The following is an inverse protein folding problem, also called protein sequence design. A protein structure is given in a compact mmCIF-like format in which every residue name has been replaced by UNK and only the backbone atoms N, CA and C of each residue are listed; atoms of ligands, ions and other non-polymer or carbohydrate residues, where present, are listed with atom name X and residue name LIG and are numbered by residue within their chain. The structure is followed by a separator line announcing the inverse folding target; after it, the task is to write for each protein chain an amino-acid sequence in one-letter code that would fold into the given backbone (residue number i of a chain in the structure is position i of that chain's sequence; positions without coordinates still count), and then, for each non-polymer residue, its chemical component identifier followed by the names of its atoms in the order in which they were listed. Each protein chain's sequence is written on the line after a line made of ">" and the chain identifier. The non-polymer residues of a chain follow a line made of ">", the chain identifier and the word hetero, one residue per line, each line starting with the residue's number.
data_IF_167099327269
#
_entry.id   IF_167099327269
#
_cell.length_a   1.000
_cell.length_b   1.000
_cell.length_c   1.000
_cell.angle_alpha   90.00
_cell.angle_beta   90.00
_cell.angle_gamma   90.00
#
_symmetry.space_group_name_H-M   'P 1'
#
loop_
_entity.id
_entity.type
_entity.pdbx_description
1 polymer ?
#
# COMPACT_ATOMS: atom_id res chain seq x y z
N UNK A 1 -10.30 10.44 -10.29
CA UNK A 1 -10.40 10.35 -11.76
C UNK A 1 -9.37 8.77 -12.27
N UNK A 2 -9.09 8.08 -11.10
CA UNK A 2 -8.66 6.78 -11.95
C UNK A 2 -9.73 5.14 -11.45
N UNK A 3 -10.36 5.62 -11.04
CA UNK A 3 -11.37 3.91 -10.50
C UNK A 3 -12.69 4.05 -11.46
N UNK A 4 -12.83 4.56 -12.61
CA UNK A 4 -13.84 4.43 -13.76
C UNK A 4 -12.69 3.52 -14.96
N UNK A 5 -11.54 3.50 -14.56
CA UNK A 5 -10.60 2.80 -15.70
C UNK A 5 -10.91 1.76 -16.39
N UNK A 6 -11.04 0.86 -15.34
CA UNK A 6 -10.81 -0.74 -14.78
C UNK A 6 -12.31 -1.45 -14.87
N UNK A 7 -13.17 -0.72 -14.38
CA UNK A 7 -14.06 -1.63 -14.13
C UNK A 7 -15.06 -2.00 -15.33
N UNK A 8 -14.71 -1.64 -16.59
CA UNK A 8 -15.18 -1.64 -17.56
C UNK A 8 -13.56 -1.65 -18.73
N UNK A 9 -12.92 -3.60 -18.74
CA UNK A 9 -12.26 -3.18 -19.51
C UNK A 9 -12.29 -2.92 -20.95
N UNK A 10 -11.55 -1.63 -20.88
CA UNK A 10 -10.84 -0.85 -22.42
C UNK A 10 -10.55 0.45 -21.99
N UNK A 11 -9.38 0.34 -22.17
CA UNK A 11 -8.61 1.49 -22.98
C UNK A 11 -9.51 1.42 -24.34
N UNK A 12 -10.93 1.75 -24.68
CA UNK A 12 -11.59 1.57 -25.87
C UNK A 12 -10.47 2.53 -26.94
N UNK A 13 -10.77 2.18 -27.90
CA UNK A 13 -9.86 2.23 -29.31
C UNK A 13 -9.76 4.12 -29.14
N UNK A 14 -11.32 4.18 -28.79
CA UNK A 14 -11.75 5.77 -29.07
C UNK A 14 -11.05 6.39 -27.99
N UNK A 15 -10.44 6.17 -26.87
CA UNK A 15 -9.96 6.71 -26.05
C UNK A 15 -8.36 6.48 -26.27
N UNK A 16 -7.61 5.64 -26.30
CA UNK A 16 -6.40 5.73 -27.18
C UNK A 16 -6.45 6.42 -28.05
N UNK A 17 -7.15 6.63 -28.90
CA UNK A 17 -6.91 8.06 -30.30
C UNK A 17 -6.71 9.36 -29.57
N UNK A 18 -7.80 9.78 -28.81
CA UNK A 18 -7.72 10.88 -27.94
C UNK A 18 -6.40 10.99 -27.28
N UNK A 19 -6.18 10.14 -26.64
CA UNK A 19 -4.95 10.84 -26.10
C UNK A 19 -3.86 10.65 -27.35
N UNK A 20 -3.28 9.74 -28.11
CA UNK A 20 -2.28 10.01 -29.17
C UNK A 20 -2.39 11.13 -30.13
N UNK A 21 -3.86 11.09 -30.02
CA UNK A 21 -4.00 12.91 -30.69
C UNK A 21 -3.72 14.00 -29.77
N UNK A 22 -3.78 14.18 -28.60
CA UNK A 22 -3.36 15.16 -27.37
C UNK A 22 -1.45 15.18 -27.75
N UNK A 23 -1.23 13.89 -27.46
CA UNK A 23 0.17 14.15 -27.49
C UNK A 23 0.66 14.19 -28.61
N UNK A 24 0.24 13.62 -30.22
CA UNK A 24 0.81 14.55 -31.26
C UNK A 24 0.49 15.93 -31.83
N UNK A 25 -0.33 16.74 -31.11
CA UNK A 25 -0.98 17.87 -30.92
C UNK A 25 0.53 18.58 -30.47
N UNK A 26 0.30 17.87 -28.89
CA UNK A 26 1.65 19.08 -28.11
C UNK A 26 2.89 18.65 -28.15
N UNK A 27 3.20 17.89 -29.28
CA UNK A 27 4.59 17.07 -29.55
C UNK A 27 4.99 16.37 -28.31
N UNK A 28 4.08 15.52 -27.77
CA UNK A 28 4.76 14.63 -26.70
C UNK A 28 4.91 13.58 -27.83
N UNK A 29 5.70 12.63 -27.03
CA UNK A 29 5.97 11.08 -27.78
C UNK A 29 6.37 10.44 -26.42
N UNK A 30 5.40 9.31 -27.08
CA UNK A 30 5.58 8.06 -26.29
C UNK A 30 6.65 7.28 -26.77
N UNK A 31 7.65 6.78 -25.74
CA UNK A 31 8.59 5.59 -25.89
C UNK A 31 7.92 4.52 -25.99
N UNK A 32 7.44 3.78 -27.83
CA UNK A 32 7.33 2.35 -27.79
C UNK A 32 7.26 1.10 -27.10
N UNK A 33 8.74 0.60 -26.97
CA UNK A 33 9.35 -0.06 -26.31
C UNK A 33 8.89 -0.03 -24.47
N UNK A 34 8.02 1.08 -24.06
CA UNK A 34 7.85 1.34 -22.55
C UNK A 34 6.22 1.34 -22.37
N UNK A 35 5.54 0.94 -23.97
CA UNK A 35 4.02 0.99 -24.08
C UNK A 35 3.81 -0.23 -24.11
N UNK A 36 2.63 -0.49 -23.09
CA UNK A 36 1.67 -1.60 -23.07
C UNK A 36 -0.02 -1.59 -22.99
N UNK A 37 -0.45 -2.52 -24.23
CA UNK A 37 -1.75 -2.46 -24.54
C UNK A 37 -2.66 -3.57 -25.07
N UNK A 38 -3.92 -3.34 -24.31
CA UNK A 38 -4.67 -4.68 -24.37
C UNK A 38 -4.36 -5.51 -23.66
N UNK A 39 -3.66 -5.37 -22.58
CA UNK A 39 -3.34 -6.88 -21.70
C UNK A 39 -4.11 -6.50 -20.49
N UNK A 40 -4.24 -8.27 -20.35
CA UNK A 40 -5.24 -8.63 -19.16
C UNK A 40 -4.96 -7.84 -17.40
N UNK A 41 -3.72 -7.38 -17.58
CA UNK A 41 -3.03 -6.85 -16.19
C UNK A 41 -2.04 -5.99 -16.57
N UNK A 42 -1.67 -4.88 -15.97
CA UNK A 42 -0.56 -3.95 -16.62
C UNK A 42 -0.11 -3.63 -15.05
N UNK A 43 1.76 -3.57 -15.23
CA UNK A 43 2.63 -2.81 -14.34
C UNK A 43 2.34 -1.25 -14.58
N UNK A 44 2.15 -0.91 -13.28
CA UNK A 44 2.13 0.97 -13.21
C UNK A 44 2.79 0.89 -11.56
N UNK A 45 3.61 1.68 -11.54
CA UNK A 45 4.12 2.41 -10.24
C UNK A 45 4.35 1.18 -9.06
N UNK A 46 4.64 -0.16 -9.84
CA UNK A 46 4.74 -0.86 -8.28
C UNK A 46 3.78 -1.94 -8.36
N UNK A 47 2.93 -1.73 -8.74
CA UNK A 47 1.47 -2.32 -8.67
C UNK A 47 1.00 -2.59 -10.05
N UNK A 48 0.07 -4.50 -9.59
CA UNK A 48 -0.24 -4.81 -11.48
C UNK A 48 -2.13 -4.79 -10.93
N UNK A 49 -2.16 -3.67 -12.18
CA UNK A 49 -3.58 -3.73 -12.14
C UNK A 49 -3.92 -4.45 -12.82
N UNK A 50 -5.53 -5.03 -12.85
CA UNK A 50 -6.61 -5.91 -13.39
C UNK A 50 -7.51 -5.54 -13.50
N UNK A 51 -8.81 -6.19 -13.59
CA UNK A 51 -10.29 -6.73 -13.31
C UNK A 51 -10.32 -6.72 -12.01
N UNK A 52 -9.36 -7.41 -11.49
CA UNK A 52 -9.55 -8.73 -10.21
C UNK A 52 -9.43 -7.30 -8.90
N UNK A 53 -9.07 -6.01 -9.73
CA UNK A 53 -8.40 -5.41 -8.51
C UNK A 53 -6.50 -4.73 -8.73
N UNK A 54 -5.93 -4.61 -7.49
CA UNK A 54 -4.69 -3.94 -7.71
C UNK A 54 -4.11 -4.46 -6.72
N UNK A 55 -2.59 -5.37 -7.53
CA UNK A 55 -1.90 -6.26 -6.37
C UNK A 55 -0.33 -5.31 -6.41
N UNK A 56 0.50 -5.95 -5.58
CA UNK A 56 1.67 -5.64 -4.83
C UNK A 56 2.59 -6.49 -6.08
N UNK A 57 3.34 -5.70 -6.26
CA UNK A 57 4.46 -6.54 -7.10
C UNK A 57 4.87 -7.50 -6.81
N UNK A 58 5.06 -8.77 -7.11
CA UNK A 58 5.47 -9.59 -6.50
C UNK A 58 6.99 -9.63 -6.13
N UNK A 59 7.94 -9.32 -7.12
CA UNK A 59 9.13 -9.23 -6.93
C UNK A 59 9.57 -8.00 -5.76
N UNK A 60 8.92 -6.89 -5.22
CA UNK A 60 9.06 -6.02 -4.33
C UNK A 60 8.51 -6.92 -3.09
N UNK A 61 7.29 -7.79 -3.10
CA UNK A 61 7.08 -8.68 -1.42
C UNK A 61 8.17 -9.51 -1.90
N UNK A 62 8.84 -10.12 -2.47
CA UNK A 62 10.22 -11.10 -2.57
C UNK A 62 11.08 -10.69 -1.55
N UNK A 63 11.60 -8.91 -1.95
CA UNK A 63 12.54 -8.32 -1.69
C UNK A 63 11.79 -7.96 0.03
N UNK A 64 11.06 -7.52 0.58
CA UNK A 64 10.60 -7.70 1.86
C UNK A 64 10.84 -9.11 2.53
N UNK A 65 10.61 -10.40 2.45
CA UNK A 65 10.53 -11.03 2.62
C UNK A 65 11.99 -11.99 2.77
N UNK A 66 12.97 -11.71 2.07
CA UNK A 66 14.02 -12.28 2.27
C UNK A 66 15.16 -11.21 2.46
N UNK A 67 14.50 -9.65 2.85
CA UNK A 67 15.35 -8.21 3.38
C UNK A 67 15.90 -9.13 4.99
N UNK A 68 17.74 -8.80 5.10
CA UNK A 68 18.02 -9.24 6.13
C UNK A 68 17.26 -8.61 7.71
N UNK A 69 17.98 -9.29 8.81
CA UNK A 69 17.84 -8.35 10.19
C UNK A 69 18.73 -7.11 10.11
N UNK A 70 17.78 -5.76 9.62
CA UNK A 70 18.56 -4.50 10.49
C UNK A 70 19.49 -4.52 11.30
N UNK A 71 21.08 -4.06 10.64
CA UNK A 71 21.78 -3.89 12.05
C UNK A 71 22.17 -2.48 12.00
N UNK A 72 21.29 -1.40 11.57
CA UNK A 72 21.75 0.09 11.70
C UNK A 72 20.39 0.50 11.55
N UNK A 73 20.61 1.83 11.86
CA UNK A 73 19.14 2.96 11.81
C UNK A 73 18.98 3.20 10.04
N UNK A 74 20.08 3.12 9.18
CA UNK A 74 19.70 3.20 7.92
C UNK A 74 19.00 2.06 7.20
N UNK A 75 19.38 0.92 7.41
CA UNK A 75 18.99 -0.43 7.11
C UNK A 75 17.27 -0.90 7.35
N UNK A 76 17.14 -0.32 8.68
CA UNK A 76 15.95 -0.39 8.89
C UNK A 76 15.05 0.88 8.66
N UNK A 77 15.39 2.12 7.84
CA UNK A 77 14.70 3.72 7.58
C UNK A 77 14.58 2.59 5.82
N UNK A 78 15.23 2.06 5.36
CA UNK A 78 15.36 1.51 3.87
C UNK A 78 14.52 -0.03 4.37
N UNK A 79 13.76 -0.35 5.19
CA UNK A 79 13.50 -1.78 5.32
C UNK A 79 11.67 -0.83 5.33
N UNK A 80 11.60 0.10 6.67
CA UNK A 80 10.50 0.96 6.78
C UNK A 80 10.11 1.50 5.67
N UNK A 81 10.66 2.10 5.22
CA UNK A 81 10.25 3.01 3.31
C UNK A 81 9.77 2.15 2.85
N UNK A 82 10.42 0.74 2.43
CA UNK A 82 9.47 -0.36 0.84
C UNK A 82 8.05 -0.70 1.71
N UNK A 83 8.48 -1.07 3.06
CA UNK A 83 7.40 -1.86 3.71
C UNK A 83 5.92 -0.92 3.71
N UNK A 84 6.17 0.47 3.97
CA UNK A 84 5.63 1.53 3.98
C UNK A 84 5.04 1.56 2.99
N UNK A 85 5.81 1.90 1.50
CA UNK A 85 5.10 2.14 0.54
C UNK A 85 3.80 1.29 0.12
N UNK A 86 3.51 0.28 1.06
CA UNK A 86 2.40 -1.07 0.16
C UNK A 86 1.78 -1.13 2.10
N UNK A 87 1.87 -0.01 2.77
CA UNK A 87 0.87 -0.27 4.12
C UNK A 87 -0.61 -0.20 3.67
N UNK A 88 -1.00 0.39 2.56
CA UNK A 88 -2.51 -0.07 2.52
C UNK A 88 -2.91 -0.88 1.86
N UNK A 89 -2.22 -2.02 1.85
CA UNK A 89 -2.66 -3.58 1.97
C UNK A 89 -2.57 -4.31 2.95
N UNK A 90 -2.38 -3.69 3.96
CA UNK A 90 -1.85 -4.03 5.28
C UNK A 90 -2.98 -3.81 6.35
N UNK A 91 -3.78 -4.27 6.97
CA UNK A 91 -4.48 -4.62 8.49
C UNK A 91 -3.20 -3.98 9.61
N UNK A 92 -3.69 -3.10 10.42
CA UNK A 92 -3.01 -2.76 11.29
C UNK A 92 -1.53 -2.52 11.47
N UNK A 93 -1.14 -1.89 10.16
CA UNK A 93 0.27 -1.35 9.93
C UNK A 93 1.57 -1.11 10.96
N UNK A 94 0.31 0.12 11.60
CA UNK A 94 1.23 1.16 12.68
C UNK A 94 1.17 0.46 13.77
N UNK A 95 0.54 -0.29 14.26
CA UNK A 95 0.43 -1.55 15.04
C UNK A 95 1.97 -2.02 15.16
N UNK A 96 1.99 -2.81 14.16
CA UNK A 96 3.13 -3.85 13.57
C UNK A 96 4.65 -2.73 13.77
N UNK A 97 4.32 -1.50 13.07
CA UNK A 97 5.74 -1.24 13.09
C UNK A 97 6.16 -0.44 14.09
N UNK A 98 5.16 -0.25 15.45
CA UNK A 98 5.18 0.59 16.34
C UNK A 98 6.53 0.47 16.90
N UNK A 99 7.01 -0.54 17.50
CA UNK A 99 8.12 -0.82 18.05
C UNK A 99 9.83 -0.76 17.14
N UNK A 100 9.61 -1.22 15.97
CA UNK A 100 10.64 -0.67 14.22
C UNK A 100 10.64 0.82 14.60
N UNK A 101 9.55 1.66 14.84
CA UNK A 101 9.57 3.01 14.62
C UNK A 101 10.64 3.69 16.04
N UNK A 102 10.17 3.01 17.17
CA UNK A 102 10.63 3.29 18.40
C UNK A 102 12.64 3.41 18.26
N UNK A 103 12.71 1.98 17.52
CA UNK A 103 14.74 2.12 17.26
C UNK A 103 14.76 3.25 16.24
N UNK A 104 13.95 4.19 15.86
CA UNK A 104 14.46 5.09 14.61
C UNK A 104 14.58 6.50 15.70
N UNK A 105 14.39 6.48 17.02
CA UNK A 105 14.40 7.87 17.77
C UNK A 105 15.77 8.15 17.98
N UNK A 106 15.95 9.11 18.13
CA UNK A 106 17.44 9.67 18.79
C UNK A 106 18.52 8.46 19.49
N UNK A 107 19.58 8.14 19.39
CA UNK A 107 19.88 7.07 20.10
C UNK A 107 19.46 5.94 20.95
N UNK A 108 18.17 5.76 20.27
CA UNK A 108 17.61 4.47 20.26
C UNK A 108 17.98 3.11 19.90
N UNK A 109 18.61 2.85 18.99
CA UNK A 109 18.61 1.70 18.19
C UNK A 109 19.31 0.58 18.98
N UNK A 110 19.00 -0.02 19.32
CA UNK A 110 19.38 -1.42 20.17
C UNK A 110 18.43 -2.79 20.05
N UNK A 111 18.37 -3.57 19.21
CA UNK A 111 17.87 -4.25 18.36
C UNK A 111 17.67 -5.64 19.83
N UNK A 112 16.31 -5.88 19.99
CA UNK A 112 15.60 -6.56 21.02
C UNK A 112 14.47 -7.45 20.73
N UNK A 113 14.75 -8.68 21.52
CA UNK A 113 13.14 -9.43 20.87
C UNK A 113 11.87 -8.97 20.46
N UNK A 114 11.67 -8.00 21.02
CA UNK A 114 9.87 -7.51 20.38
C UNK A 114 9.86 -6.46 19.11
N UNK A 115 11.31 -6.32 18.50
CA UNK A 115 11.56 -5.44 17.48
C UNK A 115 11.74 -6.96 16.43
N UNK A 116 12.67 -8.05 16.65
CA UNK A 116 12.74 -9.36 15.83
C UNK A 116 10.84 -9.46 15.74
N UNK A 117 10.13 -9.99 17.04
CA UNK A 117 9.10 -10.29 17.00
C UNK A 117 8.02 -8.93 15.66
N UNK A 118 8.07 -7.75 16.03
CA UNK A 118 7.33 -6.70 14.50
C UNK A 118 8.32 -6.91 13.16
N UNK A 119 9.28 -7.23 13.50
CA UNK A 119 10.04 -7.28 12.05
C UNK A 119 9.37 -8.84 11.29
N UNK A 120 9.50 -10.22 11.67
CA UNK A 120 8.67 -11.18 11.30
C UNK A 120 7.34 -11.26 11.69
N UNK A 121 6.29 -10.28 12.61
CA UNK A 121 4.98 -10.30 11.70
C UNK A 121 4.74 -8.90 10.58
N UNK A 122 5.97 -8.30 10.42
CA UNK A 122 5.86 -7.47 9.23
C UNK A 122 5.94 -8.19 8.02
N UNK A 123 7.01 -8.82 8.25
CA UNK A 123 7.26 -9.77 6.66
C UNK A 123 5.86 -11.24 6.52
N UNK A 124 5.35 -11.71 7.63
CA UNK A 124 4.04 -12.18 7.42
C UNK A 124 2.87 -11.49 6.88
N UNK A 125 3.12 -10.31 7.46
CA UNK A 125 1.43 -9.53 6.81
C UNK A 125 1.67 -8.85 5.71
N UNK A 126 3.38 -8.80 5.12
CA UNK A 126 3.71 -8.56 3.59
C UNK A 126 3.51 -9.71 2.35
N UNK A 127 3.67 -11.20 3.33
CA UNK A 127 3.46 -12.19 2.16
C UNK A 127 1.78 -12.47 2.05
N UNK A 128 1.06 -12.10 3.09
CA UNK A 128 -0.59 -12.49 3.00
C UNK A 128 -1.43 -11.20 2.59
N UNK A 129 -0.67 -10.00 2.12
CA UNK A 129 -1.14 -8.72 1.28
C UNK A 129 -2.55 -9.36 0.44
N UNK A 130 -3.66 -8.92 0.55
CA UNK A 130 -5.26 -9.29 -0.15
C UNK A 130 -4.85 -8.16 -1.30
N UNK A 131 -5.08 -8.22 -2.92
CA UNK A 131 -5.75 -7.88 -4.06
C UNK A 131 -6.94 -6.89 -3.42
N UNK A 132 -6.57 -5.63 -3.34
CA UNK A 132 -7.43 -4.43 -3.32
C UNK A 132 -8.80 -4.11 -4.32
N UNK A 133 -9.91 -4.15 -4.22
CA UNK A 133 -10.90 -3.61 -4.89
C UNK A 133 -10.29 -2.45 -5.88
N UNK A 134 -10.91 -2.05 -6.99
CA UNK A 134 -10.42 -0.72 -7.07
C UNK A 134 -12.06 -0.11 -7.07
N UNK A 135 -11.91 1.39 -6.45
CA UNK A 135 -13.15 2.07 -5.92
C UNK A 135 -14.07 1.93 -7.43
N UNK A 136 -15.53 1.50 -7.05
CA UNK A 136 -16.73 2.06 -7.63
C UNK A 136 -17.54 3.47 -7.00
N UNK A 137 -17.65 4.58 -7.88
CA UNK A 137 -18.12 5.67 -7.17
C UNK A 137 -19.48 5.47 -7.08
N UNK A 138 -20.27 4.26 -7.77
CA UNK A 138 -21.78 4.33 -8.24
C UNK A 138 -22.37 3.37 -6.76
N UNK A 139 -21.56 2.94 -6.13
CA UNK A 139 -21.85 1.98 -4.78
C UNK A 139 -21.28 2.54 -3.58
N UNK A 140 -22.32 2.28 -2.64
CA UNK A 140 -21.80 2.58 -1.19
C UNK A 140 -20.48 2.04 -0.61
N UNK A 141 -19.81 2.97 0.00
CA UNK A 141 -18.47 3.23 0.66
C UNK A 141 -19.17 2.20 2.01
N UNK A 142 -18.02 1.37 2.74
CA UNK A 142 -17.75 0.80 3.62
C UNK A 142 -16.99 1.33 4.49
N UNK A 143 -16.96 1.91 5.72
CA UNK A 143 -15.66 2.05 6.53
C UNK A 143 -15.91 1.18 8.69
N UNK A 144 -15.07 0.37 8.22
CA UNK A 144 -14.85 -0.33 9.37
C UNK A 144 -13.57 0.61 10.04
N UNK A 145 -13.66 0.35 11.17
CA UNK A 145 -12.87 1.29 12.06
C UNK A 145 -12.25 0.48 13.49
N UNK A 146 -11.19 0.57 13.77
CA UNK A 146 -11.12 -0.42 14.91
C UNK A 146 -9.46 0.10 16.02
N UNK A 147 -9.70 0.72 16.91
CA UNK A 147 -8.54 1.48 17.58
C UNK A 147 -8.22 1.13 18.94
N UNK A 148 -7.37 1.03 19.21
CA UNK A 148 -6.36 0.39 20.39
C UNK A 148 -5.43 1.69 21.18
N UNK A 149 -4.65 1.27 22.26
CA UNK A 149 -3.92 2.51 23.39
C UNK A 149 -2.76 2.65 22.30
N UNK A 150 -2.28 1.82 20.87
CA UNK A 150 -0.98 2.26 20.16
C UNK A 150 -1.29 3.25 18.85
N UNK A 151 -2.60 2.43 18.34
CA UNK A 151 -3.30 2.99 16.85
C UNK A 151 -3.91 2.89 16.66
N UNK A 152 -4.56 3.68 15.74
CA UNK A 152 -6.23 3.69 14.97
C UNK A 152 -5.71 2.51 14.01
N UNK A 153 -6.90 2.03 13.43
CA UNK A 153 -6.83 1.26 11.84
C UNK A 153 -8.16 2.00 11.50
N UNK A 154 -8.20 1.43 9.81
CA UNK A 154 -9.46 1.35 9.38
C UNK A 154 -9.45 0.21 7.98
N UNK A 155 -10.45 0.23 7.78
CA UNK A 155 -11.08 -0.55 6.07
C UNK A 155 -11.72 -0.06 5.52
N UNK A 156 -11.30 0.46 4.63
CA UNK A 156 -12.53 1.11 3.63
C UNK A 156 -12.43 -0.33 2.25
N UNK A 157 -13.85 -0.61 1.77
CA UNK A 157 -14.37 -1.91 1.65
C UNK A 157 -15.72 -1.35 0.95
N UNK A 158 -15.60 -2.27 -0.05
CA UNK A 158 -17.14 -2.30 -1.44
C UNK A 158 -17.64 -3.84 -1.28
N UNK A 159 -18.41 -3.96 -0.79
CA UNK A 159 -19.36 -5.00 -1.10
C UNK A 159 -18.61 -6.21 0.29
N UNK A 160 -17.88 -6.30 1.20
CA UNK A 160 -16.57 -6.92 1.76
C UNK A 160 -15.83 -7.35 1.02
N UNK A 161 -15.09 -6.49 -0.04
CA UNK A 161 -13.75 -6.48 -0.47
C UNK A 161 -13.11 -5.36 -0.44
N UNK A 162 -11.76 -5.61 0.06
CA UNK A 162 -10.91 -4.27 1.00
C UNK A 162 -10.55 -3.24 -0.41
N UNK A 163 -10.93 -1.54 -0.53
CA UNK A 163 -9.95 -1.14 -1.28
C UNK A 163 -9.20 -0.81 -0.42
N UNK A 164 -8.76 -0.11 0.54
CA UNK A 164 -7.59 0.50 1.24
C UNK A 164 -7.48 0.14 2.88
N UNK A 165 -6.31 -0.23 3.70
CA UNK A 165 -5.93 -0.20 5.06
C UNK A 165 -5.66 0.89 5.17
N UNK A 166 -5.81 1.77 6.47
CA UNK A 166 -5.67 2.96 7.07
C UNK A 166 -4.88 2.43 7.84
N UNK A 167 -3.58 2.82 8.95
CA UNK A 167 -3.60 3.05 9.90
C UNK A 167 -2.42 3.49 10.45
N UNK A 168 -2.70 4.36 11.91
CA UNK A 168 -2.15 5.57 12.11
C UNK A 168 -1.92 5.05 13.69
N UNK A 169 -0.84 5.46 14.28
CA UNK A 169 0.37 5.01 15.45
C UNK A 169 -0.45 6.52 15.97
N UNK A 170 -1.04 6.51 17.05
CA UNK A 170 -1.29 7.48 18.20
C UNK A 170 -0.38 8.51 18.69
N UNK A 171 -0.37 9.38 18.89
CA UNK A 171 0.82 10.68 19.34
C UNK A 171 0.55 10.44 21.24
N UNK A 172 1.28 11.05 21.63
CA UNK A 172 1.32 10.69 23.03
C UNK A 172 0.29 11.02 23.64
N UNK A 173 -0.53 12.39 23.70
CA UNK A 173 -1.47 12.85 23.89
C UNK A 173 -2.72 12.15 23.72
N UNK A 174 -2.78 11.28 22.82
CA UNK A 174 -3.72 10.72 22.57
C UNK A 174 -3.90 8.90 22.67
N UNK A 175 -2.66 8.68 23.51
CA UNK A 175 -3.07 7.44 23.60
C UNK A 175 -3.23 7.53 25.31
N UNK A 176 -2.72 8.84 25.90
CA UNK A 176 -3.62 9.19 27.31
C UNK A 176 -4.73 9.40 27.38
N UNK A 177 -5.60 9.46 25.93
CA UNK A 177 -7.25 9.80 26.26
C UNK A 177 -7.81 8.66 26.34
N UNK A 178 -8.68 8.74 27.01
CA UNK A 178 -9.97 7.71 27.17
C UNK A 178 -9.97 7.19 25.76
N UNK A 179 -10.99 5.63 25.78
CA UNK A 179 -11.44 5.39 24.48
C UNK A 179 -12.30 5.58 24.07
N UNK A 180 -13.50 7.03 25.17
CA UNK A 180 -15.15 6.98 24.56
C UNK A 180 -15.24 8.34 25.44
N UNK A 181 -13.70 9.00 25.56
CA UNK A 181 -13.96 10.83 25.95
C UNK A 181 -14.71 11.38 24.63
#
# INVERSE_FOLDING_TARGET
>A
MISSFIRHGLITSNNLRSVFSLLHQHQFYAKFSKCSFGHPEIEYFGHFLSTNGVKADPRKIHAMLSWPQPSSVTTLRGFLGLTGYYHKFVHGYASIIAPLTDLLKHNQFHWHPVATEAFLALKTAMAAIPVLALPDFTIPFTVETDTSIVAIGAVLSQAHHPIAFYSERLGPRLQSASTYA
#
